data_IF_668375322342
#
_entry.id   IF_668375322342
#
_cell.length_a   1.000
_cell.length_b   1.000
_cell.length_c   1.000
_cell.angle_alpha   90.00
_cell.angle_beta   90.00
_cell.angle_gamma   90.00
#
_symmetry.space_group_name_H-M   'P 1'
#
loop_
_entity.id
_entity.type
_entity.pdbx_description
1 polymer ?
#
# COMPACT_ATOMS: atom_id res chain seq x y z
N UNK A 1 11.39 2.71 17.80
CA UNK A 1 11.79 3.15 18.81
C UNK A 1 13.74 3.38 18.41
N UNK A 2 13.53 4.48 19.27
CA UNK A 2 15.62 4.91 19.02
C UNK A 2 16.78 4.08 19.08
N UNK A 3 17.67 3.69 18.09
CA UNK A 3 18.59 3.00 19.02
C UNK A 3 19.03 2.87 20.40
N UNK A 4 19.49 2.29 20.90
CA UNK A 4 20.19 2.22 22.00
C UNK A 4 21.61 1.94 21.80
N UNK A 5 22.54 2.17 23.08
CA UNK A 5 24.13 2.16 22.78
C UNK A 5 24.34 0.76 23.03
N UNK A 6 23.36 -0.23 23.24
CA UNK A 6 23.45 -1.50 23.33
C UNK A 6 23.58 -2.29 21.87
N UNK A 7 22.17 -1.39 21.19
CA UNK A 7 22.33 -1.84 20.11
C UNK A 7 23.28 -1.12 18.62
N UNK A 8 24.15 -0.33 19.12
CA UNK A 8 25.14 0.02 18.23
C UNK A 8 26.41 -0.89 18.63
N UNK A 9 26.71 -1.25 20.18
CA UNK A 9 27.73 -2.00 20.26
C UNK A 9 27.36 -3.43 19.49
N UNK A 10 26.66 -3.97 19.05
CA UNK A 10 26.47 -5.14 18.54
C UNK A 10 26.27 -4.84 17.19
N UNK A 11 25.57 -3.79 16.44
CA UNK A 11 26.33 -3.44 15.02
C UNK A 11 27.74 -3.37 14.61
N UNK A 12 28.67 -2.80 15.71
CA UNK A 12 30.33 -2.76 15.30
C UNK A 12 30.60 -4.17 15.88
N UNK A 13 30.21 -4.77 16.44
CA UNK A 13 30.63 -6.10 16.75
C UNK A 13 30.35 -6.87 15.73
N UNK A 14 29.42 -6.78 14.97
CA UNK A 14 29.36 -7.59 13.27
C UNK A 14 30.19 -6.78 12.17
N UNK A 15 30.11 -5.67 12.62
CA UNK A 15 31.13 -5.08 11.31
C UNK A 15 32.40 -5.51 11.92
N UNK A 16 33.09 -5.50 13.26
CA UNK A 16 34.34 -5.95 13.05
C UNK A 16 34.61 -7.75 12.61
N UNK A 17 33.95 -8.48 13.29
CA UNK A 17 33.96 -9.81 12.40
C UNK A 17 34.01 -10.01 10.89
N UNK A 18 33.00 -8.92 10.45
CA UNK A 18 33.13 -8.72 8.86
C UNK A 18 34.96 -8.49 8.32
N UNK A 19 35.44 -7.34 8.80
CA UNK A 19 36.60 -6.62 8.55
C UNK A 19 37.54 -6.79 10.18
N UNK A 20 38.01 -7.83 10.23
CA UNK A 20 39.30 -8.18 10.90
C UNK A 20 40.57 -7.37 11.44
N UNK A 21 40.92 -6.06 10.15
CA UNK A 21 41.63 -5.07 10.44
C UNK A 21 41.16 -4.28 11.27
N UNK A 22 40.34 -3.80 11.76
CA UNK A 22 39.77 -2.49 12.28
C UNK A 22 39.52 -2.97 13.81
N UNK A 23 40.20 -1.83 15.02
CA UNK A 23 39.42 -2.18 16.44
C UNK A 23 38.23 -1.27 16.69
N UNK A 24 37.49 -2.59 18.15
CA UNK A 24 36.68 -1.91 18.21
C UNK A 24 37.26 -1.35 19.45
N UNK A 25 36.74 0.09 19.10
CA UNK A 25 37.47 0.80 20.56
C UNK A 25 35.92 1.53 21.28
N UNK A 26 36.15 1.80 22.15
CA UNK A 26 34.85 2.74 23.47
C UNK A 26 34.45 3.98 22.79
N UNK A 27 35.74 4.91 22.19
CA UNK A 27 35.12 6.08 21.66
C UNK A 27 34.53 6.07 20.33
N UNK A 28 35.02 4.86 18.87
CA UNK A 28 33.98 4.28 18.10
C UNK A 28 32.76 4.05 18.37
N UNK A 29 32.38 3.13 19.33
CA UNK A 29 31.26 2.99 19.72
C UNK A 29 30.08 4.24 20.20
N UNK A 30 30.74 5.13 21.14
CA UNK A 30 29.96 5.94 21.32
C UNK A 30 29.70 7.45 19.99
N UNK A 31 30.99 7.58 19.39
CA UNK A 31 30.82 8.09 18.08
C UNK A 31 29.55 7.55 17.27
N UNK A 32 29.68 6.27 17.02
CA UNK A 32 28.68 5.67 15.95
C UNK A 32 27.12 5.95 16.46
N UNK A 33 27.17 5.69 18.12
CA UNK A 33 26.05 5.31 18.57
C UNK A 33 25.21 7.31 18.63
N UNK A 34 26.01 8.23 18.62
CA UNK A 34 25.62 9.61 18.15
C UNK A 34 25.02 10.07 17.26
N UNK A 35 25.61 9.59 16.14
CA UNK A 35 25.21 9.44 14.63
C UNK A 35 24.14 8.17 14.17
N UNK A 36 23.51 7.45 14.98
CA UNK A 36 22.35 6.74 14.74
C UNK A 36 21.55 6.67 15.41
N UNK A 37 21.89 7.12 16.69
CA UNK A 37 20.61 6.92 17.70
C UNK A 37 19.00 7.45 17.38
N UNK A 38 18.91 8.57 16.13
CA UNK A 38 17.89 8.75 15.71
C UNK A 38 17.36 8.06 14.68
N UNK A 39 17.98 6.77 14.38
CA UNK A 39 17.83 5.76 13.39
C UNK A 39 17.22 4.56 13.89
N UNK A 40 15.82 3.88 13.79
CA UNK A 40 15.43 2.61 13.89
C UNK A 40 16.70 1.51 14.11
N UNK A 41 16.66 0.34 15.09
CA UNK A 41 17.58 -0.16 14.77
C UNK A 41 17.49 -1.13 13.45
N UNK A 42 16.03 -2.13 13.72
CA UNK A 42 16.06 -2.43 12.09
C UNK A 42 17.09 -2.14 10.92
N UNK A 43 16.42 -0.85 10.56
CA UNK A 43 16.97 -0.02 9.33
C UNK A 43 18.84 -0.09 9.86
N UNK A 44 19.38 -0.19 10.54
CA UNK A 44 20.66 0.26 11.02
C UNK A 44 21.08 -0.70 10.29
N UNK A 45 20.37 -2.38 11.11
CA UNK A 45 20.86 -3.64 10.77
C UNK A 45 20.76 -4.21 9.19
N UNK A 46 19.47 -3.66 8.28
CA UNK A 46 19.84 -3.99 7.36
C UNK A 46 20.72 -3.19 6.43
N UNK A 47 20.67 -2.19 6.74
CA UNK A 47 21.45 -0.92 6.06
C UNK A 47 23.25 -1.97 6.12
N UNK A 48 23.75 -2.25 7.70
CA UNK A 48 25.00 -2.95 7.62
C UNK A 48 25.00 -4.24 6.49
N UNK A 49 23.83 -5.19 7.09
CA UNK A 49 24.07 -6.19 6.59
C UNK A 49 24.41 -6.09 4.44
N UNK A 50 23.39 -5.14 3.80
CA UNK A 50 23.51 -4.84 2.51
C UNK A 50 24.93 -4.08 2.65
N UNK A 51 25.38 -4.01 3.23
CA UNK A 51 26.55 -2.74 3.23
C UNK A 51 28.09 -3.98 3.34
N UNK A 52 27.48 -4.68 4.31
CA UNK A 52 28.99 -6.35 4.19
C UNK A 52 28.86 -6.97 3.26
N UNK A 53 27.23 -7.38 2.49
CA UNK A 53 27.24 -8.38 0.80
C UNK A 53 28.20 -7.56 -0.12
N UNK A 54 27.90 -5.84 -0.38
CA UNK A 54 28.20 -5.81 -1.46
C UNK A 54 29.65 -4.72 -1.29
N UNK A 55 30.28 -4.38 -0.29
CA UNK A 55 31.37 -3.73 0.08
C UNK A 55 32.48 -4.69 0.41
N UNK A 56 33.97 -4.30 0.20
CA UNK A 56 34.68 -4.94 1.08
C UNK A 56 35.60 -4.55 1.77
N UNK A 57 35.68 -2.61 1.89
CA UNK A 57 36.50 -2.11 2.66
C UNK A 57 35.50 -2.02 4.04
N UNK A 58 35.46 -1.23 5.01
CA UNK A 58 35.40 -1.56 6.22
C UNK A 58 34.38 0.32 6.28
N UNK A 59 32.85 0.39 6.40
CA UNK A 59 32.29 1.50 6.12
C UNK A 59 32.76 2.65 7.36
N UNK A 60 32.69 4.12 6.45
CA UNK A 60 32.33 4.95 7.37
C UNK A 60 31.05 5.02 8.20
N UNK A 61 31.11 5.61 9.17
CA UNK A 61 29.24 5.84 10.00
C UNK A 61 28.38 6.75 8.40
N UNK A 62 28.71 7.48 7.81
CA UNK A 62 27.68 7.93 6.97
C UNK A 62 27.33 7.08 5.74
N UNK A 63 28.42 5.79 5.49
CA UNK A 63 27.26 4.53 4.67
C UNK A 63 26.64 3.92 4.84
N UNK A 64 26.75 3.66 6.47
CA UNK A 64 25.48 3.11 7.15
C UNK A 64 24.09 3.91 7.28
N UNK A 65 24.50 5.42 7.49
CA UNK A 65 23.60 6.00 7.99
C UNK A 65 22.67 6.48 6.48
N UNK A 66 23.48 6.54 5.45
CA UNK A 66 22.87 6.85 4.07
C UNK A 66 22.07 5.60 3.96
N UNK A 67 22.41 4.54 3.72
CA UNK A 67 21.59 3.09 3.57
C UNK A 67 20.54 3.09 4.79
N UNK A 68 20.71 3.46 5.66
CA UNK A 68 19.24 3.35 6.40
C UNK A 68 18.16 4.25 6.11
N UNK A 69 18.60 5.18 6.05
CA UNK A 69 17.52 6.25 5.84
C UNK A 69 16.88 5.90 4.14
N UNK A 70 17.84 5.39 3.36
CA UNK A 70 17.05 5.15 2.04
C UNK A 70 16.07 3.68 2.57
N UNK A 71 16.41 2.71 3.39
CA UNK A 71 15.39 1.83 3.53
C UNK A 71 14.26 1.95 4.65
N UNK A 72 14.33 3.33 4.95
CA UNK A 72 13.18 4.16 5.75
C UNK A 72 12.74 4.38 5.08
N UNK A 73 12.53 5.30 4.09
CA UNK A 73 12.16 6.30 2.56
C UNK A 73 11.36 5.25 1.90
N UNK A 74 11.93 3.73 1.80
CA UNK A 74 11.49 2.63 0.82
C UNK A 74 10.08 2.37 1.57
N UNK A 75 11.05 2.00 2.65
CA UNK A 75 9.28 1.17 3.64
C UNK A 75 8.22 2.27 4.09
N UNK A 76 8.24 3.70 4.12
CA UNK A 76 7.38 4.20 4.64
C UNK A 76 6.81 4.47 2.79
N UNK A 77 7.39 4.65 1.34
CA UNK A 77 6.42 4.78 0.46
C UNK A 77 5.71 3.58 0.17
N UNK A 78 6.40 2.29 0.38
CA UNK A 78 5.43 1.43 0.41
C UNK A 78 4.50 1.36 0.79
N UNK A 79 4.76 1.70 2.41
CA UNK A 79 2.66 2.03 3.40
C UNK A 79 2.39 2.89 2.79
N UNK A 80 2.85 3.97 1.75
CA UNK A 80 1.90 5.06 1.77
C UNK A 80 1.02 4.56 0.91
N UNK A 81 1.83 4.23 -0.05
CA UNK A 81 1.34 3.51 -2.01
C UNK A 81 0.42 2.36 -1.44
N UNK A 82 0.61 1.17 -0.45
CA UNK A 82 -0.74 0.46 0.39
C UNK A 82 -1.56 0.70 0.31
N UNK A 83 -1.78 2.14 1.64
CA UNK A 83 -2.92 2.67 1.77
C UNK A 83 -3.94 3.26 0.66
N UNK A 84 -2.99 4.02 -0.31
CA UNK A 84 -3.23 4.93 -1.60
C UNK A 84 -4.26 3.76 -1.92
N UNK A 85 -3.80 2.82 -2.42
CA UNK A 85 -4.11 1.38 -3.47
C UNK A 85 -5.68 0.68 -2.38
N UNK A 86 -5.48 0.67 -1.08
CA UNK A 86 -6.83 0.49 -0.59
C UNK A 86 -7.87 1.44 -0.48
N UNK A 87 -7.64 2.74 -0.17
CA UNK A 87 -8.47 3.46 -0.64
C UNK A 87 -9.22 3.67 -2.12
N UNK A 88 -8.14 3.44 -3.42
CA UNK A 88 -8.63 3.76 -4.75
C UNK A 88 -9.50 2.05 -4.89
N UNK A 89 -9.21 0.99 -4.39
CA UNK A 89 -10.06 -0.17 -4.04
C UNK A 89 -11.50 0.06 -3.67
N UNK A 90 -11.30 0.57 -2.69
CA UNK A 90 -12.56 0.93 -1.63
C UNK A 90 -13.85 1.76 -2.82
N UNK A 91 -12.98 2.76 -3.47
CA UNK A 91 -13.88 3.63 -4.24
C UNK A 91 -14.19 3.43 -5.39
N UNK A 92 -13.54 2.54 -6.03
CA UNK A 92 -13.65 1.13 -7.36
C UNK A 92 -15.01 0.29 -6.57
N UNK A 93 -14.32 -0.46 -5.56
CA UNK A 93 -16.08 -1.20 -5.13
C UNK A 93 -17.13 -0.30 -5.51
N UNK A 94 -17.64 0.93 -4.34
CA UNK A 94 -18.73 1.75 -4.60
C UNK A 94 -19.09 1.99 -6.14
N UNK A 95 -18.42 2.35 -6.92
CA UNK A 95 -18.62 2.46 -8.06
C UNK A 95 -18.75 1.76 -8.68
N UNK A 96 -18.66 0.30 -8.56
CA UNK A 96 -19.35 -0.78 -9.05
C UNK A 96 -20.72 -1.02 -8.85
N UNK A 97 -20.69 -0.71 -7.58
CA UNK A 97 -21.98 -1.28 -6.73
C UNK A 97 -23.29 -0.16 -7.06
N UNK A 98 -22.77 1.46 -7.29
CA UNK A 98 -23.88 2.46 -7.80
C UNK A 98 -24.20 2.05 -9.57
N UNK A 99 -23.13 1.43 -9.89
CA UNK A 99 -23.33 1.31 -11.16
C UNK A 99 -24.50 0.03 -11.78
N UNK A 100 -24.42 -0.72 -10.40
CA UNK A 100 -24.86 -2.12 -10.62
C UNK A 100 -26.39 -1.74 -10.32
N UNK A 101 -26.63 -0.78 -9.27
CA UNK A 101 -27.81 -0.37 -8.92
C UNK A 101 -28.63 0.26 -9.79
N UNK A 102 -28.02 1.77 -10.80
CA UNK A 102 -28.55 1.96 -11.88
C UNK A 102 -28.89 1.40 -13.21
N UNK A 103 -28.24 0.48 -13.17
CA UNK A 103 -28.68 -0.76 -14.32
C UNK A 103 -29.90 -1.68 -13.79
N UNK A 104 -29.88 -1.82 -12.43
CA UNK A 104 -31.30 -2.28 -12.38
C UNK A 104 -32.63 -1.68 -12.06
N UNK A 105 -32.19 -0.37 -11.56
CA UNK A 105 -33.67 0.59 -12.23
C UNK A 105 -33.64 0.71 -13.29
N UNK A 106 -32.77 1.00 -14.34
CA UNK A 106 -33.24 1.08 -15.70
C UNK A 106 -33.77 -0.36 -15.93
N UNK A 107 -33.14 -1.13 -16.01
CA UNK A 107 -33.96 -2.52 -16.46
C UNK A 107 -35.35 -2.87 -15.73
N UNK A 108 -35.78 -2.32 -14.52
CA UNK A 108 -37.24 -2.35 -14.14
C UNK A 108 -37.79 -1.04 -14.93
N UNK A 109 -37.29 -0.04 -14.67
CA UNK A 109 -37.86 1.09 -15.59
C UNK A 109 -38.26 0.71 -16.99
N UNK A 110 -37.27 0.06 -17.63
CA UNK A 110 -38.00 -0.94 -19.03
C UNK A 110 -39.14 -1.33 -19.24
N UNK A 111 -38.49 -2.75 -18.30
CA UNK A 111 -40.05 -3.94 -18.28
C UNK A 111 -41.17 -2.98 -17.52
N UNK A 112 -41.09 -2.58 -17.00
CA UNK A 112 -42.88 -1.58 -16.71
C UNK A 112 -43.37 -0.92 -17.71
N UNK A 113 -42.54 -0.73 -18.52
CA UNK A 113 -42.99 0.38 -19.46
C UNK A 113 -43.53 -0.48 -20.89
N UNK A 114 -42.38 -1.39 -21.22
CA UNK A 114 -43.51 -2.57 -21.62
C UNK A 114 -44.68 -3.34 -21.45
N UNK A 115 -44.59 -3.55 -20.16
CA UNK A 115 -45.91 -4.10 -19.61
C UNK A 115 -47.02 -3.11 -19.62
N UNK A 116 -47.03 -1.50 -19.56
CA UNK A 116 -47.87 -0.79 -19.43
C UNK A 116 -48.40 -0.42 -21.62
N UNK A 117 -46.99 -1.13 -22.14
CA UNK A 117 -47.99 -1.19 -23.78
C UNK A 117 -48.72 -2.21 -24.08
N UNK A 118 -48.03 -3.13 -23.77
CA UNK A 118 -49.16 -4.71 -24.10
C UNK A 118 -50.29 -4.23 -23.31
N UNK A 119 -50.51 -3.43 -22.29
CA UNK A 119 -51.92 -3.63 -21.57
C UNK A 119 -53.27 -2.32 -22.64
N UNK A 120 -52.39 -1.49 -22.90
CA UNK A 120 -52.68 -0.36 -23.93
C UNK A 120 -53.04 -1.18 -25.09
N UNK A 121 -52.26 -2.15 -25.73
CA UNK A 121 -52.69 -2.82 -26.88
C UNK A 121 -53.64 -3.64 -26.82
N UNK A 122 -53.75 -4.64 -26.19
CA UNK A 122 -54.68 -5.09 -25.23
C UNK A 122 -56.27 -4.99 -25.07
N UNK A 123 -56.10 -3.45 -24.41
CA UNK A 123 -57.30 -2.59 -24.09
C UNK A 123 -57.80 -2.06 -25.28
N UNK A 124 -57.52 -1.59 -26.27
CA UNK A 124 -57.86 -0.95 -27.38
C UNK A 124 -58.30 -2.09 -28.67
N UNK A 125 -58.30 -3.50 -28.53
CA UNK A 125 -59.27 -4.34 -29.09
C UNK A 125 -60.22 -4.78 -28.72
N UNK A 126 -61.19 -3.80 -27.78
CA UNK A 126 -62.02 -4.22 -26.85
C UNK A 126 -63.25 -3.75 -27.91
N UNK A 127 -63.47 -2.52 -28.98
CA UNK A 127 -64.51 -2.06 -28.79
C UNK A 127 -64.38 -1.21 -30.39
N UNK A 128 -65.26 -3.02 -31.02
CA UNK A 128 -66.07 -2.34 -32.13
C UNK A 128 -66.03 -3.67 -33.14
N UNK A 129 -66.97 -4.05 -32.67
CA UNK A 129 -68.07 -5.33 -33.00
C UNK A 129 -69.19 -5.64 -32.34
N UNK A 130 -70.25 -5.00 -32.85
CA UNK A 130 -71.58 -5.40 -33.20
C UNK A 130 -72.57 -3.95 -33.36
N UNK A 131 -72.81 -3.40 -34.26
CA UNK A 131 -73.88 -2.99 -35.40
C UNK A 131 -73.71 -4.13 -36.07
N UNK A 132 -75.26 -4.77 -36.11
CA UNK A 132 -76.30 -5.00 -37.70
C UNK A 132 -77.37 -5.71 -36.57
N UNK A 133 -78.64 -5.39 -37.61
CA UNK A 133 -79.40 -6.11 -38.12
C UNK A 133 -80.23 -7.53 -36.88
N UNK A 134 -81.64 -7.27 -37.08
CA UNK A 134 -82.37 -7.13 -37.74
C UNK A 134 -83.99 -7.10 -36.55
#
# INVERSE_FOLDING_TARGET
>A
MSMTRAQTVQILRELSLAYPMVEFTKERAELWHKHLCELEYEDVVQATDEYIRSETKYPAIADIYQRAVKIREKREKAEKAKRDAAIVEEMRRRDRERIDETIRELLESVRAHENRKVEKVNGSTGGDSARSVQ
#
